data_IF_500822819447
#
_entry.id   IF_500822819447
#
_cell.length_a   1.000
_cell.length_b   1.000
_cell.length_c   1.000
_cell.angle_alpha   90.00
_cell.angle_beta   90.00
_cell.angle_gamma   90.00
#
_symmetry.space_group_name_H-M   'P 1'
#
loop_
_entity.id
_entity.type
_entity.pdbx_description
1 polymer ?
#
# COMPACT_ATOMS: atom_id res chain seq x y z
N UNK A 1 11.24 -16.74 -9.94
CA UNK A 1 12.04 -15.79 -10.12
C UNK A 1 12.73 -15.99 -8.93
N UNK A 2 14.20 -15.61 -9.07
CA UNK A 2 15.27 -15.58 -7.81
C UNK A 2 15.47 -14.28 -7.21
N UNK A 3 15.84 -13.66 -6.30
CA UNK A 3 16.18 -12.74 -6.12
C UNK A 3 16.02 -11.47 -4.70
N UNK A 4 16.83 -10.36 -4.76
CA UNK A 4 16.63 -9.89 -3.15
C UNK A 4 16.03 -8.53 -3.63
N UNK A 5 14.81 -8.66 -2.79
CA UNK A 5 13.59 -7.79 -2.65
C UNK A 5 13.49 -7.43 -1.45
N UNK A 6 13.39 -5.33 -1.30
CA UNK A 6 13.90 -4.87 -0.37
C UNK A 6 11.98 -4.47 -0.53
N UNK A 7 11.89 -4.25 0.52
CA UNK A 7 10.09 -3.98 0.67
C UNK A 7 10.31 -2.53 1.57
N UNK A 8 9.78 -1.43 1.64
CA UNK A 8 9.88 -0.24 2.54
C UNK A 8 8.23 -0.25 2.52
N UNK A 9 7.76 0.18 3.91
CA UNK A 9 7.13 0.08 5.02
C UNK A 9 6.40 -1.34 5.12
N UNK A 10 7.25 -1.99 5.71
CA UNK A 10 6.56 -3.69 6.03
C UNK A 10 5.85 -3.47 7.34
N UNK A 11 5.68 -2.80 7.81
CA UNK A 11 4.65 -2.13 8.92
C UNK A 11 3.10 -2.25 8.75
N UNK A 12 2.72 -1.31 7.72
CA UNK A 12 1.64 -1.06 6.89
C UNK A 12 0.82 -2.62 6.21
N UNK A 13 -0.24 -2.18 5.96
CA UNK A 13 -1.25 -3.00 5.04
C UNK A 13 -0.68 -3.86 4.19
N UNK A 14 -0.13 -3.30 3.37
CA UNK A 14 0.05 -3.89 2.16
C UNK A 14 1.81 -4.24 2.03
N UNK A 15 2.46 -3.53 2.99
CA UNK A 15 3.66 -3.97 3.00
C UNK A 15 4.05 -4.74 4.02
N UNK A 16 3.39 -4.75 5.07
CA UNK A 16 3.45 -6.03 6.52
C UNK A 16 2.56 -7.48 5.51
N UNK A 17 1.38 -7.35 4.16
CA UNK A 17 1.13 -8.73 3.31
C UNK A 17 2.51 -9.32 2.09
N UNK A 18 3.28 -8.11 1.82
CA UNK A 18 3.86 -8.67 1.06
C UNK A 18 5.16 -8.96 2.11
N UNK A 19 5.46 -8.31 2.59
CA UNK A 19 6.78 -9.04 3.65
C UNK A 19 6.03 -10.78 3.93
N UNK A 20 5.06 -10.81 4.59
CA UNK A 20 4.52 -12.63 4.60
C UNK A 20 4.71 -13.30 3.44
N UNK A 21 4.57 -12.70 1.98
CA UNK A 21 3.95 -13.56 1.30
C UNK A 21 5.78 -13.77 0.79
N UNK A 22 6.66 -13.02 -0.02
CA UNK A 22 7.89 -13.19 -0.07
C UNK A 22 8.84 -13.96 1.10
N UNK A 23 8.62 -13.87 2.24
CA UNK A 23 8.93 -14.77 3.47
C UNK A 23 9.09 -15.72 3.31
N UNK A 24 8.02 -16.12 3.13
CA UNK A 24 7.37 -17.49 2.72
C UNK A 24 8.18 -18.32 1.71
N UNK A 25 8.58 -17.50 0.39
CA UNK A 25 8.99 -18.26 -0.78
C UNK A 25 10.62 -18.76 -0.55
N UNK A 26 11.19 -19.57 -0.49
CA UNK A 26 12.62 -20.20 -0.62
C UNK A 26 13.58 -19.31 -1.53
N UNK A 27 12.90 -19.24 -2.85
CA UNK A 27 13.83 -18.61 -3.79
C UNK A 27 13.92 -16.96 -3.42
N UNK A 28 13.37 -16.57 -2.38
CA UNK A 28 13.86 -14.80 -2.62
C UNK A 28 14.30 -14.31 -0.76
N UNK A 29 15.67 -13.52 -1.27
CA UNK A 29 15.86 -13.04 -0.02
C UNK A 29 15.40 -11.38 -0.32
N UNK A 30 14.40 -11.58 1.35
CA UNK A 30 14.21 -10.18 1.79
C UNK A 30 14.70 -9.66 2.58
N UNK A 31 14.72 -8.18 2.38
CA UNK A 31 15.30 -6.87 3.11
C UNK A 31 14.15 -6.16 2.99
N UNK A 32 13.95 -5.97 4.88
CA UNK A 32 12.21 -5.01 5.26
C UNK A 32 12.97 -3.82 6.40
N UNK A 33 12.64 -2.67 5.59
CA UNK A 33 12.84 -1.15 5.93
C UNK A 33 11.53 -1.04 6.59
N UNK A 34 12.21 0.01 7.54
CA UNK A 34 10.62 1.12 8.55
C UNK A 34 11.32 1.58 9.69
N UNK A 35 11.08 2.55 10.35
CA UNK A 35 11.45 3.19 11.66
C UNK A 35 11.10 1.68 12.43
N UNK A 36 10.34 0.91 12.45
CA UNK A 36 9.64 0.22 13.34
C UNK A 36 9.69 -1.39 12.51
N UNK A 37 10.23 -2.45 13.94
CA UNK A 37 10.00 -3.69 12.94
C UNK A 37 8.34 -3.64 12.66
N UNK A 38 8.14 -4.65 11.66
CA UNK A 38 7.06 -5.60 11.49
C UNK A 38 6.51 -6.40 12.96
N UNK A 39 5.13 -5.97 13.62
CA UNK A 39 5.02 -7.00 14.81
C UNK A 39 4.15 -8.42 14.41
N UNK A 40 5.16 -8.71 13.31
CA UNK A 40 4.92 -10.29 13.00
C UNK A 40 6.10 -11.00 13.22
N UNK A 41 6.44 -12.36 13.38
CA UNK A 41 7.25 -13.38 13.16
C UNK A 41 7.88 -13.06 11.21
N UNK A 42 9.15 -12.69 11.41
CA UNK A 42 9.52 -13.31 10.49
C UNK A 42 11.17 -13.70 9.66
N UNK A 43 11.39 -14.58 8.66
CA UNK A 43 13.07 -14.61 8.63
C UNK A 43 13.89 -13.34 7.69
N UNK A 44 12.76 -12.16 7.43
CA UNK A 44 13.38 -11.52 6.59
C UNK A 44 14.57 -10.37 7.04
N UNK A 45 15.60 -9.91 7.15
CA UNK A 45 16.81 -9.34 7.22
C UNK A 45 15.87 -7.95 7.58
N UNK A 46 15.51 -7.84 8.50
CA UNK A 46 14.92 -5.98 8.95
C UNK A 46 16.27 -4.59 9.43
N UNK A 47 15.65 -3.65 9.02
CA UNK A 47 16.78 -2.94 8.94
C UNK A 47 15.90 -1.92 9.53
N UNK A 48 16.24 -0.87 10.14
CA UNK A 48 15.63 0.26 11.01
C UNK A 48 16.22 1.41 9.66
N UNK A 49 15.17 1.92 9.58
CA UNK A 49 15.82 3.43 8.57
C UNK A 49 13.94 4.25 8.64
N UNK A 50 14.34 6.07 8.69
CA UNK A 50 13.67 6.53 8.60
C UNK A 50 14.45 7.20 7.19
N UNK A 51 12.83 7.70 6.24
CA UNK A 51 12.83 7.52 4.76
C UNK A 51 13.41 9.19 4.69
N UNK A 52 12.83 9.94 6.01
CA UNK A 52 12.78 11.54 6.01
C UNK A 52 14.73 11.68 6.33
N UNK A 53 15.34 10.91 6.93
CA UNK A 53 16.82 11.27 7.07
C UNK A 53 17.33 10.83 5.80
N UNK A 54 17.63 11.61 4.58
CA UNK A 54 18.56 11.44 3.31
C UNK A 54 20.14 11.18 3.52
N UNK A 55 20.80 11.30 4.88
CA UNK A 55 22.30 10.84 4.73
C UNK A 55 22.09 9.40 5.62
N UNK A 56 20.88 9.25 6.16
CA UNK A 56 21.16 7.55 6.97
C UNK A 56 20.72 6.81 5.43
N UNK A 57 19.52 7.06 4.57
CA UNK A 57 19.13 6.47 3.49
C UNK A 57 20.53 6.38 2.39
N UNK A 58 21.61 6.93 2.15
CA UNK A 58 22.05 7.22 1.20
C UNK A 58 23.57 6.38 1.34
N UNK A 59 23.41 6.35 2.98
CA UNK A 59 24.57 5.27 3.64
C UNK A 59 23.93 3.72 3.75
N UNK A 60 22.90 3.61 4.24
CA UNK A 60 22.44 2.62 4.35
C UNK A 60 21.88 1.69 2.99
N UNK A 61 21.44 2.08 2.42
CA UNK A 61 20.89 1.41 0.97
C UNK A 61 21.95 1.49 -0.44
N UNK A 62 22.99 2.32 -0.22
CA UNK A 62 24.08 2.02 -0.78
C UNK A 62 24.86 1.01 -0.20
N UNK A 63 24.85 0.09 0.41
CA UNK A 63 25.06 -1.16 0.98
C UNK A 63 24.24 -2.73 -0.15
N UNK A 64 23.17 -1.73 -0.21
CA UNK A 64 22.79 -3.03 -1.16
C UNK A 64 22.26 -3.55 -2.26
N UNK A 65 23.45 -3.68 -3.30
CA UNK A 65 23.79 -3.63 -4.50
C UNK A 65 23.45 -4.79 -4.83
N UNK A 66 23.32 -5.43 -4.21
CA UNK A 66 22.44 -7.28 -5.01
C UNK A 66 20.85 -6.65 -4.93
N UNK A 67 20.29 -5.86 -4.63
CA UNK A 67 18.91 -5.55 -4.81
C UNK A 67 18.24 -5.87 -6.56
N UNK A 68 17.66 -6.46 -6.49
CA UNK A 68 16.62 -7.05 -7.88
C UNK A 68 15.51 -6.10 -7.72
N UNK A 69 14.58 -6.26 -6.69
CA UNK A 69 13.35 -5.56 -6.64
C UNK A 69 13.12 -4.80 -5.74
N UNK A 70 12.36 -3.59 -5.74
CA UNK A 70 11.66 -3.21 -4.87
C UNK A 70 10.44 -2.72 -4.73
N UNK A 71 9.30 -3.22 -3.31
CA UNK A 71 8.44 -2.76 -3.26
C UNK A 71 8.27 -1.11 -2.30
N UNK A 72 7.70 -0.40 -2.57
CA UNK A 72 7.32 0.82 -1.71
C UNK A 72 6.02 0.85 -1.55
N UNK A 73 6.05 0.56 -0.26
CA UNK A 73 4.88 0.83 0.56
C UNK A 73 4.54 2.10 1.82
N UNK A 74 5.47 2.71 1.62
CA UNK A 74 5.97 3.84 2.97
C UNK A 74 5.04 4.93 2.19
N UNK A 75 4.28 5.60 3.51
CA UNK A 75 3.82 7.09 3.25
C UNK A 75 4.16 7.81 4.97
N UNK A 76 3.87 8.50 4.91
CA UNK A 76 3.98 9.81 5.11
C UNK A 76 2.71 10.76 5.58
N UNK A 77 1.86 10.59 6.64
CA UNK A 77 0.84 11.26 7.09
C UNK A 77 1.07 12.35 8.08
N UNK A 78 0.29 13.28 7.90
CA UNK A 78 0.07 13.93 9.20
C UNK A 78 -1.33 13.52 10.25
N UNK A 79 -0.74 14.40 11.39
CA UNK A 79 -2.13 13.89 12.21
C UNK A 79 -3.36 13.64 12.11
N UNK A 80 -3.47 15.07 11.11
CA UNK A 80 -4.74 15.56 10.15
C UNK A 80 -4.79 14.86 8.99
N UNK A 81 -5.47 13.89 9.26
CA UNK A 81 -5.05 12.86 7.52
C UNK A 81 -6.25 13.21 6.39
N UNK A 82 -7.25 14.23 7.00
CA UNK A 82 -7.93 15.20 5.74
C UNK A 82 -7.24 16.38 5.28
N UNK A 83 -6.56 16.91 5.79
CA UNK A 83 -5.75 18.30 5.67
C UNK A 83 -4.82 17.92 5.20
N UNK A 84 -4.10 16.98 5.61
CA UNK A 84 -2.64 16.36 5.49
C UNK A 84 -2.56 16.22 3.56
N UNK A 85 -4.09 15.07 3.34
CA UNK A 85 -3.68 14.96 1.86
C UNK A 85 -3.71 16.10 0.68
N UNK A 86 -3.92 17.29 1.28
CA UNK A 86 -4.16 18.62 0.37
C UNK A 86 -2.90 19.28 0.97
N UNK A 87 -1.98 18.98 1.94
CA UNK A 87 -1.00 19.65 2.47
C UNK A 87 0.06 19.55 1.15
N UNK A 88 1.06 20.75 1.21
CA UNK A 88 1.81 20.42 -0.26
C UNK A 88 3.12 20.09 0.51
N UNK A 89 3.17 20.51 2.07
CA UNK A 89 4.56 19.58 2.94
C UNK A 89 4.00 18.16 2.48
N UNK A 90 2.84 17.70 3.26
CA UNK A 90 3.03 16.11 3.23
C UNK A 90 2.96 15.70 1.40
N UNK A 91 2.76 16.02 0.39
CA UNK A 91 3.14 15.69 -0.79
C UNK A 91 4.73 15.95 -0.80
N UNK A 92 5.17 16.90 -0.38
CA UNK A 92 6.84 17.28 -0.62
C UNK A 92 7.62 16.18 0.13
N UNK A 93 7.30 15.76 0.96
CA UNK A 93 7.58 14.60 2.37
C UNK A 93 7.79 13.11 1.37
N UNK A 94 6.48 13.12 0.97
CA UNK A 94 6.43 11.87 0.15
C UNK A 94 7.45 11.79 -0.75
N UNK A 95 7.55 12.87 -1.36
CA UNK A 95 8.15 12.52 -2.86
C UNK A 95 9.20 12.52 -2.57
N UNK A 96 9.78 13.14 -1.13
CA UNK A 96 11.09 12.82 -0.67
C UNK A 96 11.56 11.94 -0.32
N UNK A 97 10.56 11.23 0.49
CA UNK A 97 11.18 9.91 1.04
C UNK A 97 11.29 8.76 -0.02
N UNK A 98 10.16 8.68 -1.30
CA UNK A 98 10.89 8.05 -2.28
C UNK A 98 11.80 7.88 -3.10
N UNK A 99 12.31 9.45 -3.32
CA UNK A 99 14.02 9.49 -3.63
C UNK A 99 14.85 9.19 -2.96
N UNK A 100 14.49 9.30 -1.30
CA UNK A 100 16.25 8.80 -0.45
C UNK A 100 15.90 7.22 -0.67
N UNK A 101 14.88 6.74 -0.99
CA UNK A 101 14.62 5.35 -0.92
C UNK A 101 15.17 4.94 -2.27
N UNK A 102 15.09 5.23 -3.34
CA UNK A 102 15.44 4.80 -4.94
C UNK A 102 16.35 5.35 -5.04
N UNK A 103 16.63 6.96 -5.29
CA UNK A 103 18.31 7.20 -5.91
C UNK A 103 19.40 6.22 -5.25
N UNK A 104 19.76 5.81 -3.74
CA UNK A 104 21.13 5.18 -3.39
C UNK A 104 20.96 3.97 -3.83
N UNK A 105 19.97 3.16 -3.99
CA UNK A 105 19.62 1.68 -4.80
C UNK A 105 19.75 1.73 -6.10
N UNK A 106 19.22 2.37 -6.82
CA UNK A 106 19.45 2.84 -8.45
C UNK A 106 20.65 3.28 -8.89
N UNK A 107 21.54 4.09 -7.67
CA UNK A 107 22.96 4.33 -7.96
C UNK A 107 23.95 2.94 -8.03
N UNK A 108 23.43 2.03 -7.25
CA UNK A 108 24.46 0.47 -6.82
C UNK A 108 23.62 -0.64 -7.19
N UNK A 109 22.57 -0.91 -7.25
CA UNK A 109 22.03 -2.05 -8.20
C UNK A 109 21.99 -2.59 -9.61
N UNK A 110 23.03 -2.80 -9.98
CA UNK A 110 23.25 -2.90 -11.32
C UNK A 110 22.61 -3.64 -11.78
N UNK A 111 22.03 -4.67 -11.08
CA UNK A 111 20.60 -5.95 -11.50
C UNK A 111 18.93 -5.26 -11.03
N UNK A 112 19.23 -4.09 -10.66
CA UNK A 112 17.64 -3.86 -10.45
C UNK A 112 16.89 -4.41 -11.45
N UNK A 113 15.57 -4.56 -11.32
CA UNK A 113 14.79 -5.03 -12.46
C UNK A 113 13.57 -4.74 -12.02
N UNK A 114 12.72 -4.46 -11.00
CA UNK A 114 11.71 -3.71 -11.12
C UNK A 114 11.21 -3.30 -9.78
N UNK A 115 10.48 -2.03 -9.98
CA UNK A 115 10.23 -1.56 -8.63
C UNK A 115 8.53 -1.55 -8.45
N UNK A 116 7.64 -1.65 -7.39
CA UNK A 116 6.20 -1.34 -7.28
C UNK A 116 5.83 -0.52 -6.50
N UNK A 117 5.32 0.66 -7.19
CA UNK A 117 4.57 1.55 -6.14
C UNK A 117 3.21 1.48 -6.22
N UNK A 118 2.40 2.23 -4.84
CA UNK A 118 1.32 2.26 -4.83
C UNK A 118 0.35 3.06 -4.86
N UNK A 119 -0.03 3.32 -5.17
CA UNK A 119 -1.50 4.65 -5.32
C UNK A 119 -3.03 4.02 -4.80
N UNK A 120 -4.17 5.10 -5.12
CA UNK A 120 -5.26 4.79 -4.91
C UNK A 120 -6.51 5.33 -5.36
N UNK A 121 -7.91 5.23 -5.07
CA UNK A 121 -8.34 6.11 -5.69
C UNK A 121 -8.99 7.67 -6.10
N UNK A 122 -7.80 8.26 -5.14
CA UNK A 122 -7.75 9.54 -5.20
C UNK A 122 -6.62 9.78 -6.65
N UNK A 123 -6.03 9.10 -7.11
CA UNK A 123 -5.99 8.86 -7.93
C UNK A 123 -6.80 9.55 -9.49
N UNK A 124 -7.83 8.78 -9.18
CA UNK A 124 -9.58 9.29 -9.81
C UNK A 124 -10.21 10.31 -9.42
N UNK A 125 -9.43 11.39 -8.46
CA UNK A 125 -10.20 12.24 -8.00
C UNK A 125 -11.12 12.24 -6.66
N UNK A 126 -11.18 10.45 -6.28
CA UNK A 126 -12.26 10.18 -5.85
C UNK A 126 -12.61 10.87 -4.45
N UNK A 127 -11.62 11.95 -4.01
CA UNK A 127 -11.73 12.40 -2.55
C UNK A 127 -12.26 14.32 -3.01
N UNK A 128 -12.37 14.57 -4.56
CA UNK A 128 -13.03 15.76 -4.50
C UNK A 128 -14.29 15.35 -5.01
N UNK A 129 -14.72 14.37 -5.98
CA UNK A 129 -15.75 13.84 -6.60
C UNK A 129 -16.11 12.76 -6.83
N UNK A 130 -17.23 12.46 -6.94
CA UNK A 130 -16.80 11.20 -7.58
C UNK A 130 -17.11 10.78 -9.39
N UNK A 131 -15.78 10.31 -9.15
CA UNK A 131 -15.32 9.53 -10.41
C UNK A 131 -16.46 8.87 -11.25
N UNK A 132 -16.39 8.37 -12.27
CA UNK A 132 -17.18 8.07 -13.75
C UNK A 132 -16.84 6.65 -13.08
N UNK A 133 -17.79 5.81 -13.25
CA UNK A 133 -17.18 4.09 -13.45
C UNK A 133 -17.98 3.40 -14.62
N UNK A 134 -16.90 2.39 -15.02
CA UNK A 134 -15.43 2.03 -14.20
C UNK A 134 -14.59 3.06 -14.12
N UNK A 135 -13.46 3.23 -13.43
CA UNK A 135 -12.53 3.86 -12.88
C UNK A 135 -11.48 3.06 -14.04
N UNK A 136 -11.02 3.63 -15.04
CA UNK A 136 -9.59 3.45 -15.92
C UNK A 136 -8.30 3.73 -16.29
N UNK A 137 -7.45 3.15 -15.92
CA UNK A 137 -6.01 3.24 -15.85
C UNK A 137 -5.77 4.52 -16.85
N UNK A 138 -5.78 4.21 -17.69
CA UNK A 138 -5.48 4.89 -19.06
C UNK A 138 -5.60 6.37 -19.20
N UNK A 139 -7.03 6.32 -17.60
CA UNK A 139 -7.64 8.02 -18.02
C UNK A 139 -6.55 9.11 -17.83
N UNK A 140 -6.80 10.34 -18.29
CA UNK A 140 -6.07 11.29 -18.01
C UNK A 140 -5.84 11.96 -16.67
N UNK A 141 -4.72 12.35 -16.10
CA UNK A 141 -4.29 12.85 -14.57
C UNK A 141 -5.95 13.73 -14.51
N UNK A 142 -6.58 13.84 -13.06
CA UNK A 142 -7.22 14.96 -12.63
C UNK A 142 -6.65 15.90 -12.50
N UNK A 143 -6.94 16.94 -12.48
CA UNK A 143 -6.49 18.61 -13.02
C UNK A 143 -6.37 18.90 -11.10
N UNK A 144 -5.41 18.04 -10.05
CA UNK A 144 -5.20 18.72 -8.43
C UNK A 144 -4.03 18.16 -8.31
N UNK A 145 -3.22 18.79 -7.27
CA UNK A 145 -2.18 18.46 -7.06
C UNK A 145 -1.93 16.98 -5.87
N UNK A 146 -1.67 16.37 -6.01
CA UNK A 146 -1.23 14.60 -5.56
C UNK A 146 0.24 14.21 -5.58
N UNK A 147 0.47 13.93 -4.81
CA UNK A 147 1.65 13.59 -4.53
C UNK A 147 2.17 12.13 -4.79
N UNK A 148 0.71 11.43 -5.40
CA UNK A 148 1.08 10.41 -6.56
C UNK A 148 1.98 10.61 -7.85
N UNK A 149 1.15 12.13 -8.37
CA UNK A 149 1.74 12.55 -9.59
C UNK A 149 3.26 12.53 -9.35
N UNK A 150 3.86 13.14 -8.16
CA UNK A 150 5.33 13.56 -7.88
C UNK A 150 5.81 12.21 -7.82
N UNK A 151 5.69 10.85 -7.04
CA UNK A 151 6.06 9.97 -7.11
C UNK A 151 5.68 9.15 -8.47
N UNK A 152 5.14 9.33 -9.17
CA UNK A 152 5.02 8.63 -10.54
C UNK A 152 5.90 9.26 -11.39
N UNK A 153 5.91 10.83 -11.33
CA UNK A 153 6.81 11.05 -12.47
C UNK A 153 8.41 11.12 -12.18
N UNK A 154 8.28 10.98 -10.51
CA UNK A 154 9.96 10.76 -10.30
C UNK A 154 10.16 9.42 -10.78
N UNK A 155 9.51 8.37 -10.85
CA UNK A 155 10.23 6.89 -11.05
C UNK A 155 9.92 6.71 -12.25
N UNK A 156 9.27 7.26 -13.61
CA UNK A 156 9.36 7.25 -14.82
C UNK A 156 10.37 8.21 -15.48
N UNK A 157 10.57 9.19 -15.34
CA UNK A 157 12.03 10.24 -15.23
C UNK A 157 13.02 9.11 -14.52
N UNK A 158 13.16 8.89 -13.44
CA UNK A 158 14.35 8.13 -13.24
C UNK A 158 15.08 6.67 -13.89
N UNK A 159 13.45 6.13 -14.28
CA UNK A 159 13.55 5.11 -15.20
C UNK A 159 14.13 5.24 -16.49
N UNK A 160 14.22 6.24 -17.07
CA UNK A 160 14.76 6.71 -18.75
C UNK A 160 16.04 6.43 -19.12
N UNK A 161 15.92 5.44 -19.95
CA UNK A 161 17.24 4.78 -20.45
C UNK A 161 17.89 4.33 -19.52
N UNK A 162 17.03 3.12 -18.85
CA UNK A 162 17.22 2.10 -17.59
C UNK A 162 16.71 0.89 -18.18
N UNK A 163 17.17 -0.76 -17.25
CA UNK A 163 16.68 -1.59 -17.95
C UNK A 163 15.81 -1.84 -17.16
N UNK A 164 15.53 -1.61 -15.57
CA UNK A 164 14.48 -1.58 -14.85
C UNK A 164 13.09 -1.66 -15.40
N UNK A 165 12.08 -1.70 -14.80
CA UNK A 165 10.60 -1.30 -15.69
C UNK A 165 9.33 -1.43 -13.91
N UNK A 166 8.45 -0.99 -14.12
CA UNK A 166 8.16 -0.41 -12.52
C UNK A 166 6.37 -0.50 -13.01
N UNK A 167 5.86 -0.78 -11.78
CA UNK A 167 3.76 -1.29 -11.81
C UNK A 167 3.51 -0.32 -10.49
N UNK A 168 2.87 0.19 -11.34
CA UNK A 168 1.61 1.07 -10.25
C UNK A 168 0.63 0.35 -9.75
N UNK A 169 0.33 0.50 -8.28
CA UNK A 169 -0.56 -0.15 -8.21
C UNK A 169 -2.22 0.43 -7.79
N UNK A 170 -2.98 1.04 -8.21
CA UNK A 170 -4.38 1.23 -7.41
C UNK A 170 -5.31 0.61 -6.89
N UNK A 171 -5.43 0.07 -5.98
CA UNK A 171 -6.02 -0.93 -4.95
C UNK A 171 -7.39 0.74 -4.29
N UNK A 172 -8.41 -0.18 -4.34
CA UNK A 172 -9.71 0.58 -3.47
C UNK A 172 -9.79 0.39 -1.86
N UNK A 173 -10.61 -0.45 -1.40
CA UNK A 173 -10.05 -0.66 -0.21
C UNK A 173 -9.79 -1.74 0.03
N UNK A 174 -8.95 -1.52 1.08
CA UNK A 174 -8.11 -2.18 1.73
C UNK A 174 -8.38 -3.18 2.60
N UNK A 175 -8.57 -4.48 2.46
CA UNK A 175 -8.58 -5.20 3.49
C UNK A 175 -7.28 -6.20 3.96
N UNK A 176 -6.94 -5.69 5.16
CA UNK A 176 -5.44 -6.55 5.49
C UNK A 176 -5.62 -6.64 7.22
N UNK A 177 -4.48 -7.62 7.80
CA UNK A 177 -4.22 -7.10 9.36
C UNK A 177 -2.80 -6.15 8.98
N UNK A 178 -2.87 -5.17 9.97
CA UNK A 178 -1.52 -4.51 10.07
C UNK A 178 -2.49 -3.84 11.62
N UNK A 179 -0.99 -3.68 12.68
CA UNK A 179 -0.66 -2.91 13.64
C UNK A 179 -0.52 -1.67 13.71
N UNK A 180 -1.12 -0.72 14.53
CA UNK A 180 -0.98 0.73 14.35
C UNK A 180 -1.13 1.72 12.62
N UNK A 181 -1.79 0.94 12.10
CA UNK A 181 -2.12 1.30 10.98
C UNK A 181 -3.80 2.27 11.23
N UNK A 182 -3.21 3.55 11.19
CA UNK A 182 -4.69 4.84 11.05
C UNK A 182 -5.88 4.73 10.37
N UNK A 183 -5.38 3.78 8.93
CA UNK A 183 -6.57 4.15 7.83
C UNK A 183 -7.40 2.79 7.68
N UNK A 184 -6.95 1.70 8.99
CA UNK A 184 -7.22 0.12 8.90
C UNK A 184 -8.83 0.02 8.95
N UNK A 185 -9.37 0.04 7.78
CA UNK A 185 -11.15 0.08 7.72
C UNK A 185 -11.37 -1.19 8.92
N UNK A 186 -11.14 -2.34 8.06
CA UNK A 186 -11.36 -3.72 8.99
C UNK A 186 -10.94 -3.69 10.57
N UNK A 187 -9.90 -3.14 11.35
CA UNK A 187 -9.70 -3.02 12.22
C UNK A 187 -10.76 -2.28 13.24
N UNK A 188 -10.95 -0.91 12.45
CA UNK A 188 -12.09 0.22 12.33
C UNK A 188 -13.65 -0.73 12.82
N UNK A 189 -14.06 -1.46 11.99
CA UNK A 189 -15.16 -2.68 12.42
C UNK A 189 -14.61 -3.14 13.34
N UNK A 190 -13.78 -3.97 13.33
CA UNK A 190 -13.55 -5.26 14.70
C UNK A 190 -13.70 -4.51 15.68
N UNK A 191 -13.07 -3.64 16.32
CA UNK A 191 -13.01 -2.70 17.51
C UNK A 191 -14.60 -1.83 17.58
N UNK A 192 -15.00 -1.57 16.80
CA UNK A 192 -16.54 -1.13 16.54
C UNK A 192 -17.36 -2.56 17.38
N UNK A 193 -17.13 -3.43 17.00
CA UNK A 193 -18.04 -4.59 16.97
C UNK A 193 -17.89 -5.30 18.46
N UNK A 194 -16.23 -5.49 18.91
CA UNK A 194 -15.75 -5.81 20.55
C UNK A 194 -16.66 -4.82 21.69
N UNK A 195 -16.54 -3.22 21.14
CA UNK A 195 -17.28 -2.26 21.48
C UNK A 195 -18.42 -2.52 21.94
N UNK A 196 -19.45 -2.88 21.29
CA UNK A 196 -20.60 -2.75 21.26
C UNK A 196 -21.02 -4.37 21.69
N UNK A 197 -20.28 -5.33 21.86
CA UNK A 197 -20.75 -6.75 22.64
C UNK A 197 -20.24 -6.81 23.89
N UNK A 198 -18.89 -6.20 24.37
CA UNK A 198 -18.56 -5.51 25.65
C UNK A 198 -19.69 -4.58 26.66
N UNK A 199 -20.79 -4.27 25.12
CA UNK A 199 -21.63 -3.11 26.34
C UNK A 199 -22.61 -3.94 26.40
N UNK A 200 -23.12 -5.22 25.91
CA UNK A 200 -24.03 -5.96 25.77
C UNK A 200 -25.02 -5.49 24.52
N UNK A 201 -24.63 -5.08 23.41
CA UNK A 201 -25.43 -4.10 22.69
C UNK A 201 -25.48 -5.14 21.14
N UNK A 202 -26.54 -4.99 20.13
CA UNK A 202 -26.29 -5.47 18.81
C UNK A 202 -25.81 -5.27 18.10
N UNK A 203 -24.81 -5.85 17.14
CA UNK A 203 -23.99 -5.00 15.88
C UNK A 203 -25.12 -4.39 15.11
N UNK A 204 -24.83 -3.49 14.80
CA UNK A 204 -25.67 -2.25 13.77
C UNK A 204 -24.69 -1.58 13.25
N UNK A 205 -24.80 -1.82 11.67
CA UNK A 205 -24.15 -0.92 11.38
C UNK A 205 -24.53 0.95 11.76
N UNK A 206 -23.18 1.46 11.84
CA UNK A 206 -23.18 3.40 12.41
C UNK A 206 -23.51 4.18 11.81
N UNK A 207 -24.14 3.59 10.51
CA UNK A 207 -24.86 4.86 9.69
C UNK A 207 -23.95 5.17 8.18
N UNK A 208 -23.99 5.99 7.48
CA UNK A 208 -23.78 6.52 6.41
C UNK A 208 -24.88 6.00 5.04
N UNK A 209 -24.33 7.11 3.55
CA UNK A 209 -25.38 6.36 2.65
C UNK A 209 -24.52 4.89 1.95
N UNK A 210 -25.67 4.16 1.78
CA UNK A 210 -25.17 2.55 1.07
C UNK A 210 -24.92 3.36 -0.38
N UNK A 211 -23.21 2.91 -0.59
CA UNK A 211 -22.86 3.14 -1.85
C UNK A 211 -22.07 1.93 -2.06
N UNK A 212 -22.28 1.66 -3.75
CA UNK A 212 -21.40 0.08 -3.72
C UNK A 212 -19.58 0.88 -4.02
N UNK A 213 -19.02 -0.29 -3.36
CA UNK A 213 -17.24 -0.18 -3.95
C UNK A 213 -16.82 -1.60 -4.11
N UNK A 214 -15.47 -1.24 -4.37
CA UNK A 214 -14.91 -2.34 -4.00
C UNK A 214 -13.96 -2.94 -3.13
N UNK A 215 -13.78 -3.48 -3.11
CA UNK A 215 -12.71 -4.25 -1.95
C UNK A 215 -11.19 -5.20 -2.42
N UNK A 216 -10.25 -5.02 -1.90
CA UNK A 216 -9.53 -6.04 -1.85
C UNK A 216 -8.70 -5.97 -0.63
N UNK A 217 -8.53 -7.87 -0.93
CA UNK A 217 -7.77 -8.49 0.34
C UNK A 217 -6.02 -8.21 0.09
N UNK A 218 -5.34 -7.88 1.14
CA UNK A 218 -3.65 -7.76 1.18
C UNK A 218 -2.86 -8.70 0.38
N UNK A 219 -3.67 -9.91 0.44
CA UNK A 219 -3.00 -11.59 0.06
C UNK A 219 -3.26 -11.30 -1.40
N UNK A 220 -4.01 -10.79 -2.11
CA UNK A 220 -3.84 -10.62 -3.22
C UNK A 220 -3.29 -9.38 -3.92
N UNK A 221 -3.03 -8.22 -3.14
CA UNK A 221 -1.86 -7.62 -3.23
C UNK A 221 -0.47 -8.01 -3.35
N UNK A 222 -0.44 -8.70 -2.77
CA UNK A 222 0.84 -9.96 -2.21
C UNK A 222 1.10 -10.75 -3.60
N UNK A 223 0.08 -11.64 -3.88
CA UNK A 223 0.36 -12.29 -5.70
C UNK A 223 0.24 -11.38 -6.22
N UNK A 224 -0.68 -10.17 -6.68
CA UNK A 224 0.13 -9.29 -8.11
C UNK A 224 1.20 -9.02 -7.85
N UNK A 225 2.13 -8.32 -6.42
CA UNK A 225 3.46 -8.13 -6.53
C UNK A 225 4.00 -9.35 -6.94
N UNK A 226 4.22 -10.21 -6.48
CA UNK A 226 4.82 -11.73 -7.16
C UNK A 226 4.67 -11.87 -8.71
N UNK A 227 3.38 -11.90 -8.91
CA UNK A 227 3.11 -11.98 -10.36
C UNK A 227 4.24 -10.79 -11.30
N UNK A 228 3.93 -9.45 -10.77
CA UNK A 228 4.57 -8.52 -11.35
C UNK A 228 6.47 -8.68 -11.51
N UNK A 229 6.77 -9.21 -10.43
CA UNK A 229 8.39 -9.72 -10.70
C UNK A 229 8.68 -10.49 -11.87
N UNK A 230 7.92 -11.37 -12.60
CA UNK A 230 8.06 -12.11 -13.60
C UNK A 230 7.35 -11.84 -14.81
N UNK A 231 6.42 -11.32 -14.70
CA UNK A 231 5.38 -10.69 -16.06
C UNK A 231 5.79 -9.41 -17.09
N UNK A 232 6.30 -9.98 -18.18
CA UNK A 232 6.29 -8.60 -19.02
C UNK A 232 5.16 -7.88 -19.43
N UNK A 233 4.33 -7.80 -19.33
CA UNK A 233 2.61 -7.58 -19.35
C UNK A 233 2.73 -6.54 -18.19
N UNK A 234 3.47 -6.79 -17.07
CA UNK A 234 3.39 -5.78 -15.52
C UNK A 234 4.07 -4.43 -15.85
N UNK A 235 5.37 -4.86 -16.94
CA UNK A 235 6.10 -3.73 -16.77
C UNK A 235 5.55 -2.64 -17.28
N UNK A 236 6.30 -1.10 -17.04
CA UNK A 236 5.54 0.33 -16.85
C UNK A 236 4.62 0.30 -17.07
N UNK A 237 3.80 -0.38 -16.52
CA UNK A 237 2.08 -0.41 -16.28
C UNK A 237 1.31 0.10 -15.21
N UNK A 238 0.25 0.55 -15.25
CA UNK A 238 -0.57 0.83 -13.94
C UNK A 238 -1.79 0.39 -13.94
N UNK A 239 -2.22 -0.24 -12.74
CA UNK A 239 -2.94 -2.03 -12.76
C UNK A 239 -4.39 -1.14 -11.59
N UNK A 240 -5.69 -0.90 -11.67
CA UNK A 240 -6.97 -1.34 -10.69
C UNK A 240 -6.63 -2.61 -10.28
N UNK A 241 -6.53 -2.80 -9.00
CA UNK A 241 -6.19 -3.83 -8.38
C UNK A 241 -7.55 -4.06 -7.15
N UNK A 242 -8.53 -5.34 -7.40
CA UNK A 242 -9.95 -5.79 -6.84
C UNK A 242 -9.80 -7.06 -6.62
N UNK A 243 -10.53 -7.71 -5.27
CA UNK A 243 -11.06 -9.04 -5.58
C UNK A 243 -11.78 -9.33 -6.93
N UNK A 244 -12.47 -8.39 -7.54
CA UNK A 244 -13.86 -8.58 -8.46
C UNK A 244 -15.08 -8.37 -8.08
N UNK A 245 -15.12 -8.37 -6.76
CA UNK A 245 -16.53 -8.21 -6.23
C UNK A 245 -17.37 -7.00 -5.89
N UNK A 246 -18.29 -6.50 -6.10
CA UNK A 246 -18.73 -5.22 -5.33
C UNK A 246 -19.40 -5.32 -4.28
N UNK A 247 -18.96 -4.04 -3.11
CA UNK A 247 -19.89 -4.55 -1.80
C UNK A 247 -20.29 -3.54 -1.55
N UNK A 248 -21.29 -3.54 -0.39
CA UNK A 248 -21.91 -2.05 0.63
C UNK A 248 -21.40 -2.42 1.70
N UNK A 249 -21.30 -1.22 2.62
CA UNK A 249 -20.63 -1.87 3.67
C UNK A 249 -21.90 -2.32 4.98
N UNK A 250 -23.05 -1.69 4.53
CA UNK A 250 -24.14 -1.67 5.27
C UNK A 250 -25.01 -3.99 4.75
N UNK A 251 -23.51 -4.00 3.66
CA UNK A 251 -23.98 -5.67 3.36
C UNK A 251 -22.88 -6.44 4.14
N UNK A 252 -21.55 -5.92 4.89
CA UNK A 252 -20.91 -6.72 5.33
C UNK A 252 -21.10 -7.08 6.85
N UNK A 253 -22.12 -5.95 7.35
CA UNK A 253 -22.21 -6.15 8.82
C UNK A 253 -23.26 -7.78 9.51
N UNK A 254 -23.86 -8.62 8.23
CA UNK A 254 -24.16 -9.54 8.99
C UNK A 254 -23.36 -10.77 9.10
N UNK A 255 -21.77 -10.52 8.19
CA UNK A 255 -20.90 -11.49 8.56
C UNK A 255 -20.04 -10.86 9.52
N UNK A 256 -20.08 -9.35 9.76
CA UNK A 256 -19.11 -9.61 10.99
C UNK A 256 -19.72 -9.97 12.02
N UNK A 257 -21.23 -9.60 12.09
CA UNK A 257 -22.39 -10.38 13.38
C UNK A 257 -22.05 -11.64 13.67
N UNK A 258 -21.55 -12.56 12.64
CA UNK A 258 -21.91 -13.57 12.73
C UNK A 258 -20.39 -14.44 13.22
N UNK A 259 -19.19 -13.59 12.80
CA UNK A 259 -17.98 -13.91 13.03
C UNK A 259 -17.81 -13.18 14.60
N UNK A 260 -18.42 -12.17 15.09
CA UNK A 260 -18.18 -11.74 16.53
C UNK A 260 -19.02 -12.88 17.72
N UNK A 261 -20.19 -13.86 17.32
CA UNK A 261 -21.38 -14.39 17.53
C UNK A 261 -22.18 -13.20 18.31
N UNK A 262 -22.95 -12.11 17.89
CA UNK A 262 -23.46 -11.20 17.92
C UNK A 262 -24.90 -11.30 17.34
N UNK A 263 -25.70 -10.75 17.52
CA UNK A 263 -26.97 -10.29 17.24
C UNK A 263 -27.00 -8.95 16.17
N UNK A 264 -27.83 -9.02 15.45
CA UNK A 264 -27.83 -7.69 14.29
C UNK A 264 -28.68 -6.80 14.58
N UNK A 265 -28.16 -5.87 15.02
CA UNK A 265 -29.51 -4.91 15.38
C UNK A 265 -29.99 -4.08 13.89
N UNK A 266 -31.24 -3.52 14.34
CA UNK A 266 -31.78 -2.63 13.19
C UNK A 266 -30.97 -1.54 12.98
N UNK A 267 -31.01 -0.66 11.44
CA UNK A 267 -30.42 0.65 11.12
C UNK A 267 -30.46 1.34 11.90
#
# INVERSE_FOLDING_TARGET
MSGNIVIFGPSGLVGGAALRHFDALSDWNVTALSRRPPAFAHGARFIALDLTDRAACERTLGELADTTHIIYTALYEEEDVIQGWRAKAQMETNLAMLQNALRPLDAVAQNLAHISLFQGTKAYGAHLRSPPVPARERWARNDHENFYWYQEDFVKDQQEGKAWGWTIWRPQTIFGFALDAPLNILLAMAVFAVIRRAEGLPLCHPGGGPYVTEAIDTRLIARGLDWATAAGGARDEIFNITNGDSITFPGLWPTLARHFDMPMGGP
#
